data_IF_250628348153
#
_entry.id   IF_250628348153
#
_cell.length_a   1.000
_cell.length_b   1.000
_cell.length_c   1.000
_cell.angle_alpha   90.00
_cell.angle_beta   90.00
_cell.angle_gamma   90.00
#
_symmetry.space_group_name_H-M   'P 1'
#
loop_
_entity.id
_entity.type
_entity.pdbx_description
1 polymer ?
#
# COMPACT_ATOMS: atom_id res chain seq x y z
N UNK A 1 -27.09 -45.14 4.32
CA UNK A 1 -25.91 -44.24 4.69
C UNK A 1 -24.50 -43.46 3.79
N UNK A 2 -25.42 -42.47 2.71
CA UNK A 2 -24.13 -41.97 1.94
C UNK A 2 -24.66 -40.68 1.29
N UNK A 3 -26.01 -40.19 2.12
CA UNK A 3 -26.63 -39.46 1.35
C UNK A 3 -26.10 -37.90 2.30
N UNK A 4 -25.89 -38.08 3.87
CA UNK A 4 -25.41 -37.03 4.81
C UNK A 4 -23.87 -36.77 4.25
N UNK A 5 -22.52 -37.37 3.85
CA UNK A 5 -21.53 -37.02 3.81
C UNK A 5 -21.29 -35.59 2.28
N UNK A 6 -22.26 -35.88 1.48
CA UNK A 6 -22.13 -35.12 0.24
C UNK A 6 -22.74 -33.89 0.40
N UNK A 7 -23.70 -33.67 1.31
CA UNK A 7 -24.45 -32.39 1.43
C UNK A 7 -23.70 -31.38 2.49
N UNK A 8 -22.69 -32.49 3.53
CA UNK A 8 -22.14 -31.83 4.68
C UNK A 8 -20.84 -30.99 3.76
N UNK A 9 -19.81 -31.88 2.51
CA UNK A 9 -19.00 -31.04 1.57
C UNK A 9 -19.66 -30.60 0.91
N UNK A 10 -21.08 -30.30 0.21
CA UNK A 10 -21.31 -29.25 -0.48
C UNK A 10 -21.30 -27.79 0.41
N UNK A 11 -22.00 -27.84 1.71
CA UNK A 11 -22.64 -26.61 2.33
C UNK A 11 -20.78 -25.72 2.68
N UNK A 12 -20.34 -27.07 3.32
CA UNK A 12 -18.53 -26.49 3.92
C UNK A 12 -18.02 -26.06 2.43
N UNK A 13 -17.91 -26.04 1.24
CA UNK A 13 -17.72 -25.77 0.11
C UNK A 13 -18.10 -24.23 -0.20
N UNK A 14 -19.03 -24.23 -0.44
CA UNK A 14 -20.08 -22.69 -0.54
C UNK A 14 -19.73 -21.93 0.94
N UNK A 15 -20.00 -22.26 1.97
CA UNK A 15 -19.22 -21.71 3.19
C UNK A 15 -17.71 -21.08 2.79
N UNK A 16 -16.68 -22.06 2.26
CA UNK A 16 -15.55 -21.43 2.06
C UNK A 16 -15.32 -20.72 0.52
N UNK A 17 -16.37 -20.74 -0.35
CA UNK A 17 -16.41 -19.70 -1.80
C UNK A 17 -16.87 -18.72 -0.97
N UNK A 18 -17.88 -18.49 -0.55
CA UNK A 18 -18.74 -17.08 0.33
C UNK A 18 -17.46 -16.21 1.23
N UNK A 19 -16.86 -16.88 2.11
CA UNK A 19 -15.42 -16.33 2.64
C UNK A 19 -14.53 -16.35 2.02
N UNK A 20 -14.18 -16.88 1.22
CA UNK A 20 -12.77 -16.34 0.03
C UNK A 20 -13.34 -14.84 -0.89
N UNK A 21 -14.68 -14.94 -0.88
CA UNK A 21 -15.33 -13.74 -2.11
C UNK A 21 -15.18 -12.84 -1.01
N UNK A 22 -15.78 -12.74 0.05
CA UNK A 22 -16.08 -11.65 1.45
C UNK A 22 -14.48 -10.96 1.30
N UNK A 23 -13.67 -12.11 1.86
CA UNK A 23 -12.43 -11.14 1.62
C UNK A 23 -11.85 -10.93 0.91
N UNK A 24 -12.11 -11.16 -0.48
CA UNK A 24 -11.73 -10.58 -1.56
C UNK A 24 -12.16 -8.93 -1.84
N UNK A 25 -13.46 -9.33 -1.39
CA UNK A 25 -14.44 -8.08 -1.15
C UNK A 25 -13.67 -6.62 -0.31
N UNK A 26 -13.46 -6.98 0.98
CA UNK A 26 -12.27 -6.30 1.56
C UNK A 26 -11.15 -6.21 1.28
N UNK A 27 -10.30 -7.03 0.53
CA UNK A 27 -9.02 -6.93 -0.06
C UNK A 27 -8.98 -5.72 -0.96
N UNK A 28 -10.15 -5.56 -1.59
CA UNK A 28 -10.43 -4.34 -3.06
C UNK A 28 -10.78 -3.07 -2.19
N UNK A 29 -11.31 -2.52 -0.96
CA UNK A 29 -10.97 -1.54 -0.07
C UNK A 29 -9.82 -1.38 0.71
N UNK A 30 -9.36 -2.38 1.10
CA UNK A 30 -7.88 -2.62 2.09
C UNK A 30 -6.54 -1.55 0.73
N UNK A 31 -6.69 -2.10 -0.10
CA UNK A 31 -5.72 -1.79 -1.54
C UNK A 31 -5.25 -0.08 -1.49
N UNK A 32 -4.37 0.04 -0.84
CA UNK A 32 -4.24 1.65 -1.00
C UNK A 32 -3.85 2.09 -2.27
N UNK A 33 -5.12 3.07 -2.56
CA UNK A 33 -4.70 3.81 -3.88
C UNK A 33 -3.47 4.14 -4.04
N UNK A 34 -2.31 4.72 -5.45
CA UNK A 34 -1.49 4.95 -5.34
C UNK A 34 -1.31 6.13 -4.76
N UNK A 35 -0.82 6.32 -3.74
CA UNK A 35 -0.73 8.33 -2.86
C UNK A 35 -0.84 9.30 -4.11
N UNK A 36 -0.99 10.41 -3.57
CA UNK A 36 -0.73 11.90 -4.49
C UNK A 36 0.95 11.21 -5.48
N UNK A 37 0.23 11.84 -6.39
CA UNK A 37 1.51 11.90 -7.36
C UNK A 37 2.32 13.00 -6.92
N UNK A 38 3.49 12.75 -6.77
CA UNK A 38 4.74 13.88 -6.26
C UNK A 38 5.16 14.70 -7.35
N UNK A 39 5.16 15.97 -6.39
CA UNK A 39 5.66 17.08 -7.31
C UNK A 39 6.65 17.36 -7.26
N UNK A 40 7.83 17.08 -8.37
CA UNK A 40 9.09 17.87 -8.15
C UNK A 40 9.56 18.73 -9.06
N UNK A 41 10.51 19.94 -9.28
CA UNK A 41 10.66 20.70 -9.49
C UNK A 41 11.59 20.12 -10.99
N UNK A 42 10.93 20.13 -12.44
CA UNK A 42 12.08 19.55 -13.42
C UNK A 42 11.26 18.29 -13.91
N UNK A 43 10.39 17.17 -13.14
CA UNK A 43 10.70 15.88 -13.40
C UNK A 43 8.88 16.07 -13.08
N UNK A 44 8.36 15.63 -14.50
CA UNK A 44 7.10 14.89 -14.41
C UNK A 44 7.18 13.37 -13.91
N UNK A 45 5.93 13.11 -13.10
CA UNK A 45 5.81 11.80 -12.52
C UNK A 45 4.38 10.97 -12.79
N UNK A 46 4.44 9.57 -13.67
CA UNK A 46 3.25 9.60 -14.22
C UNK A 46 3.62 7.81 -13.92
N UNK A 47 2.32 7.01 -13.96
CA UNK A 47 2.29 5.36 -13.64
C UNK A 47 0.65 5.13 -12.88
N UNK A 48 0.79 3.81 -13.26
CA UNK A 48 -0.28 3.33 -12.70
C UNK A 48 -0.34 1.82 -12.76
N UNK A 49 -1.43 0.95 -12.67
CA UNK A 49 -1.24 -0.23 -12.55
C UNK A 49 -2.83 -0.91 -13.52
N UNK A 50 -2.28 -2.05 -14.61
CA UNK A 50 -3.22 -2.49 -14.97
C UNK A 50 -3.69 -4.08 -14.82
N UNK A 51 -5.07 -4.37 -14.16
CA UNK A 51 -4.80 -5.33 -13.27
C UNK A 51 -5.40 -6.45 -14.39
N UNK A 52 -5.09 -7.56 -14.40
CA UNK A 52 -4.73 -8.78 -15.39
C UNK A 52 -6.81 -9.03 -15.26
N UNK A 53 -7.72 -9.42 -14.14
CA UNK A 53 -8.67 -9.92 -14.12
C UNK A 53 -9.02 -8.53 -13.82
N UNK A 54 -9.21 -7.39 -13.31
CA UNK A 54 -9.97 -6.49 -12.71
C UNK A 54 -10.84 -6.31 -11.56
N UNK A 55 -9.80 -7.97 -10.87
CA UNK A 55 -9.52 -7.51 -9.14
C UNK A 55 -8.17 -7.34 -9.10
N UNK A 56 -8.13 -6.54 -7.67
CA UNK A 56 -6.74 -6.15 -7.50
C UNK A 56 -5.67 -7.29 -7.18
N UNK A 57 -4.64 -6.75 -8.01
CA UNK A 57 -3.42 -7.60 -8.78
C UNK A 57 -2.70 -7.17 -7.23
N UNK A 58 -1.18 -8.01 -7.67
CA UNK A 58 -0.19 -8.59 -6.45
C UNK A 58 0.95 -6.92 -7.10
N UNK A 59 0.57 -6.88 -8.66
CA UNK A 59 1.15 -5.17 -8.69
C UNK A 59 0.89 -3.95 -8.28
N UNK A 60 1.78 -3.34 -7.54
CA UNK A 60 1.82 -2.24 -6.52
C UNK A 60 2.48 -1.04 -6.84
N UNK A 61 1.68 0.54 -7.34
CA UNK A 61 2.85 1.62 -7.31
C UNK A 61 2.04 2.41 -6.11
N UNK A 62 2.96 3.20 -5.52
CA UNK A 62 3.34 3.53 -3.93
C UNK A 62 4.00 5.15 -4.37
N UNK A 63 3.94 6.25 -4.51
CA UNK A 63 3.94 7.65 -4.42
C UNK A 63 3.99 8.30 -2.92
N UNK A 64 4.92 8.98 -2.69
CA UNK A 64 4.84 9.74 -1.89
C UNK A 64 5.29 10.97 -1.83
N UNK A 65 4.73 12.03 -1.70
CA UNK A 65 5.78 13.72 -1.52
C UNK A 65 5.86 13.75 -0.24
N UNK A 66 7.07 13.93 -0.09
CA UNK A 66 7.72 14.44 1.18
C UNK A 66 7.43 15.44 1.79
N UNK A 67 7.01 16.73 0.84
CA UNK A 67 6.83 17.76 1.48
C UNK A 67 5.07 17.55 1.87
N UNK A 68 3.80 16.99 0.96
CA UNK A 68 2.40 17.00 1.74
C UNK A 68 2.18 16.14 2.65
N UNK A 69 3.12 14.92 2.73
CA UNK A 69 3.08 13.05 3.42
C UNK A 69 3.14 13.78 4.84
N UNK A 70 4.37 14.61 4.98
CA UNK A 70 4.53 15.16 6.48
C UNK A 70 4.63 16.46 6.70
N UNK A 71 4.07 17.41 8.23
CA UNK A 71 4.23 18.32 7.99
C UNK A 71 6.12 18.60 8.51
N UNK A 72 6.76 18.87 7.51
CA UNK A 72 8.28 19.04 7.33
C UNK A 72 8.73 20.42 8.43
N UNK A 73 7.74 21.26 7.83
CA UNK A 73 8.24 22.79 8.69
C UNK A 73 8.28 22.61 10.07
N UNK A 74 7.54 22.36 10.29
CA UNK A 74 6.89 21.66 12.01
C UNK A 74 7.91 20.95 12.68
N UNK A 75 8.57 19.98 11.76
CA UNK A 75 9.63 18.46 12.20
C UNK A 75 10.84 19.56 12.15
N UNK A 76 11.09 20.28 11.28
CA UNK A 76 12.16 21.34 11.52
C UNK A 76 12.44 22.21 12.47
N UNK A 77 11.30 22.65 12.77
CA UNK A 77 11.67 23.72 13.64
C UNK A 77 11.93 23.02 14.92
N UNK A 78 10.97 21.58 15.17
CA UNK A 78 11.19 20.89 16.37
C UNK A 78 12.56 20.24 16.58
N UNK A 79 13.08 20.01 15.41
CA UNK A 79 14.74 19.56 15.10
C UNK A 79 15.89 20.70 16.14
N UNK A 80 15.58 21.43 15.09
CA UNK A 80 16.34 22.82 15.62
C UNK A 80 15.96 23.63 17.05
N UNK A 81 15.42 23.15 17.94
CA UNK A 81 14.46 23.90 19.20
C UNK A 81 15.68 22.69 19.89
N UNK A 82 15.52 21.51 19.61
CA UNK A 82 16.23 20.62 20.60
C UNK A 82 17.85 20.53 19.96
N UNK A 83 18.39 21.37 19.02
CA UNK A 83 19.36 21.69 18.82
C UNK A 83 20.35 20.07 18.02
N UNK A 84 19.32 19.81 17.32
CA UNK A 84 19.73 18.49 16.36
C UNK A 84 19.61 19.00 14.98
N UNK A 85 21.24 19.48 14.40
CA UNK A 85 21.34 19.84 13.49
C UNK A 85 21.47 18.73 12.46
N UNK A 86 21.76 17.88 12.85
CA UNK A 86 21.81 16.08 11.42
C UNK A 86 20.70 16.51 11.05
N UNK A 87 19.64 16.30 12.06
CA UNK A 87 18.36 15.94 11.56
C UNK A 87 17.31 17.20 10.52
N UNK A 88 18.26 18.40 11.28
CA UNK A 88 17.41 19.25 10.21
C UNK A 88 18.23 19.46 9.11
N UNK A 89 19.19 18.81 8.61
CA UNK A 89 19.89 18.75 7.45
C UNK A 89 19.13 17.63 6.73
N UNK A 90 18.94 16.33 7.72
CA UNK A 90 17.94 16.00 6.85
C UNK A 90 16.91 16.14 6.37
N UNK A 91 15.89 16.60 6.87
CA UNK A 91 14.83 16.86 6.76
C UNK A 91 14.51 17.92 5.58
N UNK A 92 15.27 18.75 5.88
CA UNK A 92 15.40 20.50 4.46
C UNK A 92 16.08 19.16 3.27
N UNK A 93 17.03 18.38 3.22
CA UNK A 93 17.09 17.36 1.92
C UNK A 93 16.08 16.68 1.40
N UNK A 94 14.87 16.32 2.67
CA UNK A 94 13.72 15.38 2.10
C UNK A 94 12.65 16.24 1.72
N UNK A 95 12.66 18.25 1.93
CA UNK A 95 11.63 18.48 0.87
C UNK A 95 12.30 18.85 -0.38
N UNK A 96 12.99 18.28 -0.89
CA UNK A 96 13.47 18.42 -2.02
C UNK A 96 13.24 16.96 -3.03
N UNK A 97 12.50 15.98 -2.68
CA UNK A 97 12.82 14.05 -2.24
C UNK A 97 11.14 13.88 -3.15
N UNK A 98 11.08 13.14 -3.69
CA UNK A 98 10.10 12.36 -3.70
C UNK A 98 10.54 10.85 -3.23
N UNK A 99 9.74 9.70 -3.23
CA UNK A 99 9.42 8.51 -2.81
C UNK A 99 8.74 7.74 -4.12
N UNK A 100 9.12 7.19 -5.07
CA UNK A 100 8.34 5.54 -5.68
C UNK A 100 8.84 4.63 -5.51
N UNK A 101 7.36 3.56 -5.14
CA UNK A 101 7.47 1.96 -5.18
C UNK A 101 7.20 1.19 -6.08
N UNK A 102 7.67 0.51 -6.33
CA UNK A 102 7.09 -0.59 -7.33
C UNK A 102 7.57 -1.96 -6.45
N UNK A 103 6.45 -2.76 -6.72
CA UNK A 103 5.94 -3.95 -6.17
C UNK A 103 5.19 -4.64 -6.61
N UNK A 104 6.08 -6.24 -7.52
CA UNK A 104 5.20 -7.03 -8.06
C UNK A 104 5.12 -8.33 -6.64
N UNK A 105 4.40 -8.67 -6.13
CA UNK A 105 3.95 -9.90 -5.41
C UNK A 105 3.86 -10.64 -6.31
N UNK A 106 4.20 -11.84 -6.40
CA UNK A 106 4.21 -13.14 -6.97
C UNK A 106 2.73 -13.90 -6.66
N UNK A 107 1.80 -13.47 -7.65
CA UNK A 107 0.64 -13.68 -7.53
C UNK A 107 -0.75 -13.00 -7.84
N UNK A 108 -1.96 -13.67 -7.45
CA UNK A 108 -3.20 -12.92 -7.87
C UNK A 108 -4.54 -13.49 -6.78
N UNK A 109 -3.99 -13.40 -5.61
CA UNK A 109 -4.65 -13.96 -4.78
C UNK A 109 -4.96 -12.79 -3.69
N UNK A 110 -6.10 -12.97 -3.39
CA UNK A 110 -6.12 -11.37 -2.11
C UNK A 110 -4.87 -11.83 -0.59
N UNK A 111 -4.11 -12.58 -0.43
CA UNK A 111 -3.31 -12.30 0.10
C UNK A 111 -2.40 -11.55 -0.12
N UNK A 112 -1.87 -11.18 -1.33
CA UNK A 112 -1.28 -10.82 -2.25
C UNK A 112 -1.15 -9.34 -2.13
N UNK A 113 -2.25 -9.24 -2.88
CA UNK A 113 -2.82 -7.81 -1.97
C UNK A 113 -2.82 -7.08 -0.55
N UNK A 114 -2.60 -8.58 0.58
CA UNK A 114 -2.73 -7.85 1.70
C UNK A 114 -1.22 -7.47 1.71
N UNK A 115 -0.33 -8.44 1.90
CA UNK A 115 1.23 -8.01 1.94
C UNK A 115 1.40 -6.77 0.77
N UNK A 116 1.02 -6.58 0.05
CA UNK A 116 1.36 -5.08 -0.76
C UNK A 116 0.71 -3.95 0.07
N UNK A 117 -0.70 -4.26 0.76
CA UNK A 117 -1.03 -3.19 1.50
C UNK A 117 0.01 -3.09 3.12
N UNK A 118 0.17 -3.70 3.47
CA UNK A 118 1.36 -3.90 4.07
C UNK A 118 2.84 -3.26 4.11
N UNK A 119 3.76 -3.84 2.83
CA UNK A 119 4.81 -3.12 2.20
C UNK A 119 4.27 -1.49 1.96
N UNK A 120 2.89 -1.23 1.68
CA UNK A 120 2.42 0.13 1.42
C UNK A 120 2.42 0.67 3.11
N UNK A 121 2.13 0.09 4.32
CA UNK A 121 1.86 0.87 5.49
C UNK A 121 3.35 1.04 5.87
N UNK A 122 4.31 -0.22 5.92
CA UNK A 122 5.65 0.30 5.69
C UNK A 122 6.36 1.19 5.70
N UNK A 123 6.22 1.07 4.37
CA UNK A 123 6.78 2.42 3.42
C UNK A 123 6.53 4.30 3.67
N UNK A 124 5.49 3.99 4.23
CA UNK A 124 4.47 5.29 4.61
C UNK A 124 4.58 5.54 6.22
N UNK A 125 5.15 4.75 6.46
CA UNK A 125 5.84 4.62 8.23
C UNK A 125 7.00 4.70 8.59
N UNK A 126 7.77 3.95 8.06
CA UNK A 126 9.30 3.79 8.21
C UNK A 126 9.70 3.37 9.61
N UNK A 127 8.76 2.32 9.41
CA UNK A 127 9.04 1.65 10.83
C UNK A 127 10.19 0.47 10.29
#
# INVERSE_FOLDING_TARGET
MYILLGSQTSDSLEQLTGELKNFQDIANYIVPQPGEIPTLNGIDVYGGTIPLNGVVGGDHIIYVDFKKRYDLKARIKRAAAEKRLDVVEALERCWKKAGIVVSDVAGHHATDALLSAMLHQAFLLGS
#
